data_IF_973012540563
#
_entry.id   IF_973012540563
#
_cell.length_a   1.000
_cell.length_b   1.000
_cell.length_c   1.000
_cell.angle_alpha   90.00
_cell.angle_beta   90.00
_cell.angle_gamma   90.00
#
_symmetry.space_group_name_H-M   'P 1'
#
loop_
_entity.id
_entity.type
_entity.pdbx_description
1 polymer ?
#
# COMPACT_ATOMS: atom_id res chain seq x y z
N UNK A 1 -22.46 26.92 -9.28
CA UNK A 1 -21.75 26.15 -10.35
C UNK A 1 -20.43 26.03 -9.62
N UNK A 2 -19.55 27.51 -9.41
CA UNK A 2 -18.23 27.69 -8.58
C UNK A 2 -17.61 26.46 -7.91
N UNK A 3 -18.47 26.18 -6.77
CA UNK A 3 -18.10 25.12 -5.68
C UNK A 3 -18.03 24.01 -6.34
N UNK A 4 -18.50 23.30 -7.18
CA UNK A 4 -18.59 22.03 -7.92
C UNK A 4 -17.52 21.85 -8.61
N UNK A 5 -16.48 23.09 -9.38
CA UNK A 5 -15.77 22.52 -10.07
C UNK A 5 -14.20 22.66 -9.12
N UNK A 6 -14.14 23.61 -7.83
CA UNK A 6 -12.68 23.25 -7.59
C UNK A 6 -12.55 22.06 -6.75
N UNK A 7 -13.21 21.07 -6.08
CA UNK A 7 -13.07 19.80 -5.44
C UNK A 7 -12.94 18.64 -6.71
N UNK A 8 -13.37 18.79 -7.84
CA UNK A 8 -12.64 17.94 -9.19
C UNK A 8 -11.28 18.19 -9.50
N UNK A 9 -10.92 19.80 -9.88
CA UNK A 9 -9.66 20.00 -9.72
C UNK A 9 -8.39 19.72 -8.26
N UNK A 10 -8.98 19.72 -7.36
CA UNK A 10 -8.15 19.40 -6.12
C UNK A 10 -8.14 17.85 -6.11
N UNK A 11 -9.05 17.27 -6.69
CA UNK A 11 -8.65 15.53 -6.77
C UNK A 11 -7.72 14.92 -7.84
N UNK A 12 -7.53 15.87 -8.42
CA UNK A 12 -6.64 15.80 -10.10
C UNK A 12 -4.90 14.93 -9.28
N UNK A 13 -4.45 15.39 -8.29
CA UNK A 13 -3.43 14.67 -8.02
C UNK A 13 -3.40 13.55 -6.89
N UNK A 14 -4.78 13.35 -6.38
CA UNK A 14 -5.15 12.42 -5.97
C UNK A 14 -5.14 10.95 -6.83
N UNK A 15 -5.98 11.58 -7.86
CA UNK A 15 -6.66 10.62 -8.72
C UNK A 15 -5.32 9.91 -9.66
N UNK A 16 -3.79 10.99 -10.04
CA UNK A 16 -3.05 10.96 -10.34
C UNK A 16 -2.16 9.74 -9.56
N UNK A 17 -2.03 9.80 -8.55
CA UNK A 17 -1.69 9.25 -6.92
C UNK A 17 -2.09 7.61 -7.91
N UNK A 18 -3.28 7.59 -7.33
CA UNK A 18 -4.51 6.36 -7.60
C UNK A 18 -3.86 5.06 -9.11
N UNK A 19 -3.65 6.04 -9.90
CA UNK A 19 -3.34 5.64 -11.24
C UNK A 19 -1.71 5.01 -10.93
N UNK A 20 -0.89 6.22 -10.11
CA UNK A 20 0.50 5.52 -10.19
C UNK A 20 0.68 4.42 -9.56
N UNK A 21 -0.05 4.30 -8.44
CA UNK A 21 -0.15 2.78 -7.66
C UNK A 21 -0.81 1.56 -7.92
N UNK A 22 -1.99 1.78 -9.05
CA UNK A 22 -2.83 0.78 -9.81
C UNK A 22 -1.39 0.42 -10.70
N UNK A 23 -0.81 1.52 -11.83
CA UNK A 23 -0.62 0.21 -13.10
C UNK A 23 0.99 -0.02 -12.38
N UNK A 24 1.63 0.85 -10.93
CA UNK A 24 3.01 0.12 -10.90
C UNK A 24 2.59 -1.11 -10.17
N UNK A 25 1.37 -1.32 -9.66
CA UNK A 25 1.00 -2.77 -8.76
C UNK A 25 0.49 -3.55 -10.33
N UNK A 26 0.12 -3.67 -11.24
CA UNK A 26 -0.29 -3.90 -12.79
C UNK A 26 1.35 -4.40 -12.97
N UNK A 27 2.28 -3.70 -13.09
CA UNK A 27 3.69 -3.94 -13.05
C UNK A 27 4.54 -5.22 -12.78
N UNK A 28 4.36 -5.16 -11.28
CA UNK A 28 4.92 -6.38 -10.38
C UNK A 28 4.02 -7.29 -10.27
N UNK A 29 3.25 -7.94 -11.29
CA UNK A 29 2.84 -8.81 -11.68
C UNK A 29 3.40 -9.84 -12.69
N UNK A 30 3.79 -9.00 -13.73
CA UNK A 30 5.12 -9.87 -14.62
C UNK A 30 6.15 -9.64 -14.07
N UNK A 31 7.13 -8.76 -12.94
CA UNK A 31 8.36 -8.85 -12.84
C UNK A 31 8.57 -9.81 -12.43
N UNK A 32 8.03 -10.60 -12.02
CA UNK A 32 8.46 -12.02 -11.22
C UNK A 32 9.10 -12.75 -11.78
N UNK A 33 8.41 -13.54 -12.60
CA UNK A 33 9.13 -14.34 -13.82
C UNK A 33 10.56 -13.65 -14.42
N UNK A 34 10.20 -12.35 -15.14
CA UNK A 34 11.76 -12.07 -15.82
C UNK A 34 12.75 -11.53 -15.02
N UNK A 35 12.49 -10.97 -13.34
CA UNK A 35 13.30 -11.28 -12.13
C UNK A 35 14.17 -12.79 -11.93
N UNK A 36 13.66 -13.54 -12.01
CA UNK A 36 13.94 -14.99 -11.73
C UNK A 36 14.87 -15.13 -12.82
N UNK A 37 14.71 -15.41 -14.24
CA UNK A 37 15.57 -15.98 -15.05
C UNK A 37 16.79 -14.59 -14.95
N UNK A 38 16.51 -13.92 -14.76
CA UNK A 38 18.02 -12.69 -14.59
C UNK A 38 19.14 -13.03 -13.72
N UNK A 39 18.52 -13.13 -12.79
CA UNK A 39 19.07 -13.76 -11.35
C UNK A 39 19.58 -14.69 -11.21
N UNK A 40 19.09 -15.47 -11.57
CA UNK A 40 18.71 -17.38 -11.67
C UNK A 40 18.61 -17.90 -10.34
N UNK A 41 17.14 -17.06 -9.44
CA UNK A 41 16.36 -17.57 -8.51
C UNK A 41 15.62 -18.08 -8.45
N UNK A 42 15.23 -19.60 -7.12
CA UNK A 42 13.88 -20.16 -7.51
C UNK A 42 12.16 -19.44 -7.37
N UNK A 43 12.09 -19.74 -8.51
CA UNK A 43 10.75 -19.00 -8.82
C UNK A 43 9.90 -18.79 -7.33
N UNK A 44 10.09 -19.74 -6.33
CA UNK A 44 9.27 -19.20 -5.23
C UNK A 44 9.72 -18.20 -3.83
N UNK A 45 11.03 -17.89 -4.59
CA UNK A 45 11.57 -16.81 -3.56
C UNK A 45 10.79 -15.59 -4.30
N UNK A 46 10.26 -15.26 -5.63
CA UNK A 46 9.82 -14.10 -5.96
C UNK A 46 8.54 -13.98 -4.94
N UNK A 47 8.08 -14.41 -4.10
CA UNK A 47 6.97 -14.02 -3.24
C UNK A 47 7.07 -13.32 -1.99
N UNK A 48 8.44 -13.65 -1.84
CA UNK A 48 9.01 -12.52 -0.63
C UNK A 48 9.25 -11.29 -1.02
N UNK A 49 9.77 -10.94 -2.22
CA UNK A 49 9.29 -9.38 -2.86
C UNK A 49 7.89 -8.94 -2.73
N UNK A 50 7.11 -9.60 -3.45
CA UNK A 50 5.64 -8.94 -3.02
C UNK A 50 5.24 -8.90 -1.62
N UNK A 51 5.92 -10.14 -0.95
CA UNK A 51 5.26 -10.17 0.65
C UNK A 51 6.42 -8.73 1.62
N UNK A 52 7.03 -8.45 1.05
CA UNK A 52 8.09 -7.32 1.32
C UNK A 52 7.45 -5.87 1.11
N UNK A 53 6.93 -5.91 0.12
CA UNK A 53 6.25 -4.68 -0.31
C UNK A 53 3.92 -4.54 0.45
N UNK A 54 3.79 -5.23 0.71
CA UNK A 54 2.49 -5.99 1.10
C UNK A 54 2.81 -6.11 2.91
N UNK A 55 3.97 -5.92 3.10
CA UNK A 55 4.13 -6.13 4.93
C UNK A 55 4.11 -4.70 4.85
N UNK A 56 5.14 -4.02 4.15
CA UNK A 56 5.35 -2.76 4.85
C UNK A 56 3.97 -1.39 4.42
N UNK A 57 3.23 -1.93 3.02
CA UNK A 57 2.15 -1.35 2.78
C UNK A 57 0.84 -1.14 4.11
N UNK A 58 0.76 -2.68 4.75
CA UNK A 58 -0.01 -2.94 5.83
C UNK A 58 0.07 -2.34 6.97
N UNK A 59 1.74 -2.21 7.54
CA UNK A 59 2.08 -1.77 8.69
C UNK A 59 2.37 -0.55 8.67
N UNK A 60 2.62 0.54 7.66
CA UNK A 60 2.90 1.41 7.80
C UNK A 60 1.34 2.41 7.42
N UNK A 61 0.29 1.90 7.02
CA UNK A 61 -0.78 2.45 6.41
C UNK A 61 -1.79 3.35 7.44
N UNK A 62 -1.53 2.63 8.85
CA UNK A 62 -2.54 3.48 9.76
C UNK A 62 -1.51 4.23 10.20
N UNK A 63 -0.35 4.16 10.04
CA UNK A 63 0.76 5.10 11.10
C UNK A 63 0.87 6.22 10.33
N UNK A 64 0.99 6.28 8.52
CA UNK A 64 1.37 7.23 7.79
C UNK A 64 -0.31 8.26 7.49
N UNK A 65 -1.41 7.33 7.43
CA UNK A 65 -2.71 8.07 7.88
C UNK A 65 -2.53 9.29 8.75
N UNK A 66 -2.20 8.20 10.24
CA UNK A 66 -2.06 9.64 11.07
C UNK A 66 -1.14 10.75 10.92
N UNK A 67 -0.04 10.57 10.51
CA UNK A 67 0.84 11.60 9.65
C UNK A 67 0.39 12.42 9.17
N UNK A 68 -0.25 11.92 8.06
CA UNK A 68 -1.08 13.03 7.10
C UNK A 68 -2.06 13.54 7.23
N UNK A 69 -2.69 13.59 9.14
CA UNK A 69 -3.59 14.44 9.24
C UNK A 69 -2.66 15.34 10.12
N UNK A 70 -1.39 15.21 10.49
CA UNK A 70 -0.72 16.15 11.30
C UNK A 70 -0.13 17.31 10.39
N UNK A 71 0.76 16.38 9.19
CA UNK A 71 1.52 17.15 8.43
C UNK A 71 1.04 18.09 7.29
N UNK A 72 -0.62 17.16 6.79
CA UNK A 72 -0.78 17.82 5.82
C UNK A 72 -1.15 16.99 4.75
N UNK A 73 -2.22 16.56 4.12
CA UNK A 73 -2.46 15.46 2.87
C UNK A 73 -1.45 15.97 1.56
N UNK A 74 -1.69 17.15 1.44
CA UNK A 74 -0.75 17.54 0.22
C UNK A 74 1.25 17.09 0.43
N UNK A 75 0.98 17.11 1.44
CA UNK A 75 2.50 16.71 1.61
C UNK A 75 3.24 15.39 2.23
N UNK A 76 2.40 15.07 2.77
CA UNK A 76 2.01 13.18 2.98
C UNK A 76 1.91 12.52 1.61
N UNK A 77 0.77 13.09 0.03
CA UNK A 77 1.34 12.72 -0.52
C UNK A 77 2.41 12.88 -1.58
N UNK A 78 3.05 13.79 -1.84
CA UNK A 78 4.31 14.02 -2.08
C UNK A 78 5.35 13.44 -1.79
N UNK A 79 5.41 13.36 -0.45
CA UNK A 79 6.37 12.30 0.39
C UNK A 79 5.97 11.12 -0.21
N UNK A 80 5.00 10.48 0.12
CA UNK A 80 4.83 8.88 -0.24
C UNK A 80 5.26 8.89 -1.93
N UNK A 81 4.64 9.79 -2.79
CA UNK A 81 5.14 9.80 -4.39
C UNK A 81 6.58 9.39 -3.83
N UNK A 82 7.49 10.52 -3.57
CA UNK A 82 8.94 10.57 -3.69
C UNK A 82 9.61 9.46 -2.88
N UNK A 83 8.75 8.64 -1.56
CA UNK A 83 9.61 7.39 -1.26
C UNK A 83 9.19 5.90 -1.95
N UNK A 84 7.73 6.32 -2.52
CA UNK A 84 7.53 5.27 -4.17
C UNK A 84 8.67 5.11 -5.07
N UNK A 85 8.51 6.84 -5.48
CA UNK A 85 9.64 6.54 -6.65
C UNK A 85 10.87 6.49 -6.21
N UNK A 86 12.29 6.37 -5.10
CA UNK A 86 12.93 5.59 -4.73
C UNK A 86 12.85 4.35 -4.79
N UNK A 87 11.97 3.58 -4.26
CA UNK A 87 11.82 2.62 -3.88
C UNK A 87 11.89 1.71 -5.51
N UNK A 88 11.08 2.40 -6.56
CA UNK A 88 11.51 2.10 -7.59
C UNK A 88 12.64 2.03 -7.97
N UNK A 89 13.11 3.32 -8.26
CA UNK A 89 14.79 3.00 -8.45
C UNK A 89 15.75 2.09 -7.79
N UNK A 90 15.78 1.88 -6.36
CA UNK A 90 15.94 1.00 -5.96
C UNK A 90 15.84 -0.54 -6.61
N UNK A 91 14.81 -0.72 -6.91
CA UNK A 91 14.41 -1.70 -7.19
C UNK A 91 15.09 -2.32 -8.70
N UNK A 92 14.96 -0.83 -9.58
CA UNK A 92 15.36 -1.26 -10.97
C UNK A 92 17.15 -1.20 -10.93
N UNK A 93 18.02 -0.92 -9.61
CA UNK A 93 19.46 -1.00 -9.40
C UNK A 93 19.72 -2.54 -8.77
N UNK A 94 18.52 -3.35 -8.27
CA UNK A 94 18.45 -4.58 -7.66
C UNK A 94 19.47 -5.97 -8.24
N UNK A 95 20.18 -6.20 -7.80
CA UNK A 95 20.70 -7.34 -8.42
C UNK A 95 21.25 -8.63 -7.23
N UNK A 96 19.97 -8.40 -6.06
CA UNK A 96 20.42 -9.39 -5.64
C UNK A 96 18.10 -9.48 -4.89
N UNK A 97 18.41 -10.46 -4.30
CA UNK A 97 16.88 -11.26 -3.86
C UNK A 97 16.74 -10.21 -3.01
N UNK A 98 17.84 -10.19 -1.89
CA UNK A 98 17.90 -9.23 -0.74
C UNK A 98 17.79 -7.98 -1.01
N UNK A 99 18.14 -7.65 -2.11
CA UNK A 99 18.05 -5.83 -2.43
C UNK A 99 16.96 -5.57 -2.95
N UNK A 100 16.22 -6.33 -3.73
CA UNK A 100 14.61 -6.24 -4.59
C UNK A 100 13.87 -6.17 -3.09
N UNK A 101 13.85 -6.93 -2.33
CA UNK A 101 13.12 -7.27 -1.14
C UNK A 101 12.97 -6.01 -0.21
N UNK A 102 14.25 -5.54 0.37
CA UNK A 102 14.28 -4.05 0.98
C UNK A 102 13.89 -3.15 -0.24
N UNK A 103 14.28 -2.65 -2.01
CA UNK A 103 13.62 -2.03 -2.65
C UNK A 103 11.66 -1.88 -2.29
N UNK A 104 11.42 -3.22 -2.54
CA UNK A 104 9.94 -3.42 -2.87
C UNK A 104 9.47 -3.00 -0.97
N UNK A 105 10.22 -3.24 -0.30
CA UNK A 105 9.91 -2.81 1.28
C UNK A 105 9.30 -1.22 1.30
N UNK A 106 10.53 -0.28 0.30
CA UNK A 106 10.46 0.84 0.06
C UNK A 106 9.08 1.54 -0.36
N UNK A 107 9.20 0.64 -1.36
CA UNK A 107 7.93 0.81 -2.58
C UNK A 107 6.43 1.05 -1.32
N UNK A 108 6.02 -0.09 -1.02
CA UNK A 108 5.29 -0.15 -0.02
C UNK A 108 5.13 0.54 1.04
N UNK A 109 5.69 1.27 1.98
CA UNK A 109 6.25 2.23 2.68
C UNK A 109 5.37 4.07 1.79
N UNK A 110 5.57 4.09 0.61
CA UNK A 110 5.04 5.20 -0.41
C UNK A 110 3.67 4.75 -0.64
N UNK A 111 3.48 3.38 -0.68
CA UNK A 111 2.02 3.26 -1.15
C UNK A 111 1.06 3.24 -0.15
N UNK A 112 1.55 2.80 1.49
CA UNK A 112 1.11 3.20 2.98
C UNK A 112 0.93 4.31 2.98
N UNK A 113 1.46 5.61 2.65
CA UNK A 113 1.68 6.65 2.49
C UNK A 113 0.23 7.54 1.46
N UNK A 114 0.52 7.41 0.14
CA UNK A 114 -0.53 7.86 -0.48
C UNK A 114 -2.06 7.42 -0.12
N UNK A 115 -2.18 6.13 0.06
CA UNK A 115 -3.85 5.35 -0.32
C UNK A 115 -4.85 6.19 0.87
N UNK A 116 -4.30 6.27 2.49
CA UNK A 116 -4.99 6.71 3.05
C UNK A 116 -5.12 7.94 3.16
N UNK A 117 -4.47 8.83 2.69
CA UNK A 117 -4.90 10.09 2.17
C UNK A 117 -5.47 10.66 1.26
N UNK A 118 -5.66 9.51 -0.11
CA UNK A 118 -6.85 9.36 -1.21
C UNK A 118 -8.05 9.56 -0.51
N UNK A 119 -8.32 8.07 0.22
CA UNK A 119 -9.49 8.39 0.82
C UNK A 119 -10.26 9.33 1.78
N UNK A 120 -9.03 9.60 2.51
CA UNK A 120 -9.31 11.07 3.37
C UNK A 120 -9.86 12.07 2.80
N UNK A 121 -8.84 12.35 1.32
CA UNK A 121 -9.59 13.34 0.62
C UNK A 121 -10.87 13.33 0.67
N UNK A 122 -11.37 12.45 -0.02
CA UNK A 122 -12.40 12.23 -0.54
C UNK A 122 -13.44 12.31 0.02
N UNK A 123 -13.40 11.51 1.73
CA UNK A 123 -14.47 11.89 2.56
C UNK A 123 -14.52 13.49 3.12
N UNK A 124 -13.84 14.28 2.82
CA UNK A 124 -13.51 15.56 3.80
C UNK A 124 -13.80 16.54 2.41
N UNK A 125 -13.39 16.57 1.19
CA UNK A 125 -13.84 17.47 0.42
C UNK A 125 -14.67 17.23 -0.87
N UNK A 126 -14.87 16.51 -0.76
CA UNK A 126 -16.37 15.92 -1.50
C UNK A 126 -17.77 16.29 -0.62
N UNK A 127 -19.14 16.75 -1.73
CA UNK A 127 -19.97 17.12 -0.91
C UNK A 127 -20.67 15.59 -0.31
N UNK A 128 -20.96 15.41 1.17
CA UNK A 128 -22.03 14.26 1.20
C UNK A 128 -22.40 13.18 0.13
N UNK A 129 -23.23 13.80 -0.32
CA UNK A 129 -24.11 13.33 -1.41
C UNK A 129 -23.32 13.14 -2.49
N UNK A 130 -22.14 12.89 -2.82
CA UNK A 130 -21.40 12.98 -3.97
C UNK A 130 -19.79 12.23 -3.39
N UNK A 131 -19.75 12.14 -1.74
CA UNK A 131 -18.74 10.89 -1.32
C UNK A 131 -18.78 9.69 -2.41
N UNK A 132 -19.65 8.51 -2.76
CA UNK A 132 -19.67 7.77 -3.16
C UNK A 132 -19.12 7.65 -4.28
N UNK A 133 -19.52 8.91 -5.40
CA UNK A 133 -19.14 8.99 -6.63
C UNK A 133 -17.47 9.25 -6.75
N UNK A 134 -16.74 10.04 -5.46
CA UNK A 134 -15.41 10.09 -5.39
C UNK A 134 -14.74 8.97 -5.19
N UNK A 135 -15.30 7.81 -4.38
CA UNK A 135 -15.18 6.63 -4.57
C UNK A 135 -14.77 5.95 -5.42
N UNK A 136 -16.15 5.68 -6.39
CA UNK A 136 -16.28 5.17 -7.74
C UNK A 136 -15.32 5.52 -8.62
N UNK A 137 -15.26 6.95 -8.54
CA UNK A 137 -13.88 7.47 -9.86
C UNK A 137 -12.76 7.06 -9.28
N UNK A 138 -11.90 6.95 -7.65
CA UNK A 138 -11.33 6.01 -7.37
C UNK A 138 -10.71 4.51 -7.95
N UNK A 139 -11.99 3.60 -7.42
CA UNK A 139 -12.42 2.43 -7.78
C UNK A 139 -12.18 2.51 -9.93
N UNK A 140 -12.43 3.51 -10.46
CA UNK A 140 -12.31 3.19 -11.53
C UNK A 140 -10.93 3.32 -11.97
N UNK A 141 -10.15 4.74 -11.84
CA UNK A 141 -8.86 4.24 -12.08
C UNK A 141 -7.96 3.73 -11.73
N UNK A 142 -8.28 2.92 -10.44
CA UNK A 142 -7.19 1.72 -9.96
C UNK A 142 -7.51 0.59 -10.60
N UNK A 143 -8.82 0.40 -10.69
CA UNK A 143 -9.18 -1.08 -11.45
C UNK A 143 -8.41 -1.03 -13.38
N UNK A 144 -8.75 0.49 -13.66
CA UNK A 144 -8.47 0.80 -14.86
C UNK A 144 -6.50 0.69 -15.31
N UNK A 145 -6.26 0.80 -14.26
CA UNK A 145 -4.71 0.92 -13.87
C UNK A 145 -3.71 -0.29 -13.71
N UNK A 146 -4.70 -1.17 -13.05
CA UNK A 146 -4.18 -2.31 -12.86
C UNK A 146 -4.50 -3.29 -13.89
N UNK A 147 -5.37 -3.12 -14.70
CA UNK A 147 -5.75 -3.98 -16.39
C UNK A 147 -4.86 -3.75 -17.48
N UNK A 148 -4.53 -2.26 -17.18
CA UNK A 148 -3.41 -2.28 -18.15
C UNK A 148 -1.87 -2.37 -17.95
N UNK A 149 -1.79 -2.27 -16.23
CA UNK A 149 -0.19 -2.68 -16.14
C UNK A 149 0.34 -4.06 -16.43
N UNK A 150 -0.01 -5.39 -16.49
CA UNK A 150 0.35 -6.34 -17.11
C UNK A 150 0.47 -6.05 -18.31
N UNK A 151 -0.33 -5.75 -19.14
CA UNK A 151 -0.29 -5.60 -20.65
C UNK A 151 0.99 -4.80 -21.06
N UNK A 152 1.10 -3.33 -21.13
CA UNK A 152 2.36 -2.53 -20.89
C UNK A 152 3.44 -2.94 -20.48
N UNK A 153 3.07 -3.80 -19.23
CA UNK A 153 5.07 -4.15 -18.77
C UNK A 153 5.38 -5.31 -19.59
N UNK A 154 4.10 -6.44 -19.64
CA UNK A 154 4.85 -7.40 -20.62
C UNK A 154 5.57 -7.01 -22.01
N UNK A 155 4.62 -5.96 -22.33
CA UNK A 155 5.70 -5.15 -23.77
C UNK A 155 6.55 -4.83 -23.68
N UNK A 156 6.89 -4.18 -22.46
CA UNK A 156 8.10 -3.08 -22.35
C UNK A 156 9.47 -4.43 -21.76
N UNK A 157 8.94 -5.40 -21.01
CA UNK A 157 9.67 -6.47 -20.50
C UNK A 157 10.20 -7.36 -21.82
N UNK A 158 9.05 -7.92 -22.46
CA UNK A 158 9.70 -8.59 -23.95
C UNK A 158 10.64 -7.51 -24.56
N UNK A 159 10.80 -6.60 -24.99
CA UNK A 159 11.13 -5.36 -25.76
C UNK A 159 12.34 -4.93 -24.95
N UNK A 160 12.66 -4.63 -23.88
CA UNK A 160 13.80 -3.94 -23.26
C UNK A 160 14.21 -4.16 -22.06
N UNK A 161 13.80 -5.77 -21.17
CA UNK A 161 13.75 -6.43 -20.13
C UNK A 161 13.43 -5.35 -19.28
N UNK A 162 13.12 -6.05 -17.47
CA UNK A 162 12.66 -5.36 -16.46
C UNK A 162 13.13 -4.77 -15.94
N UNK A 163 14.74 -4.46 -15.88
CA UNK A 163 14.95 -3.46 -15.64
C UNK A 163 14.31 -2.13 -16.24
N UNK A 164 14.36 -2.16 -17.65
CA UNK A 164 13.91 -1.14 -18.32
C UNK A 164 11.72 -0.50 -18.41
N UNK A 165 11.31 -1.81 -17.84
CA UNK A 165 9.99 -1.35 -17.27
C UNK A 165 9.91 -0.68 -16.05
N UNK A 166 11.06 -1.19 -14.63
CA UNK A 166 11.39 -0.44 -13.50
C UNK A 166 11.60 1.19 -13.94
N UNK A 167 12.38 1.39 -14.89
CA UNK A 167 12.98 2.96 -15.07
C UNK A 167 11.49 3.65 -15.64
N UNK A 168 10.89 3.10 -16.53
CA UNK A 168 9.51 3.80 -17.26
C UNK A 168 8.51 4.06 -15.95
N UNK A 169 8.69 2.55 -14.90
CA UNK A 169 7.58 3.27 -13.65
C UNK A 169 8.34 4.73 -12.62
N UNK A 170 9.51 5.02 -12.55
CA UNK A 170 10.10 6.19 -12.21
C UNK A 170 10.05 7.04 -12.98
N UNK A 171 9.68 6.89 -14.37
CA UNK A 171 9.65 8.34 -15.03
C UNK A 171 8.06 8.67 -14.54
N UNK A 172 6.88 7.22 -14.94
CA UNK A 172 5.55 8.09 -14.70
C UNK A 172 5.87 8.68 -13.12
N UNK A 173 6.19 8.14 -12.00
CA UNK A 173 6.23 8.91 -10.98
C UNK A 173 6.91 10.17 -10.55
N UNK A 174 7.52 10.43 -11.62
CA UNK A 174 8.11 11.87 -11.61
C UNK A 174 7.43 12.96 -12.48
N UNK A 175 7.16 12.58 -13.23
CA UNK A 175 5.80 12.98 -14.14
C UNK A 175 4.70 13.51 -13.06
N UNK A 176 3.96 12.41 -12.38
CA UNK A 176 3.08 12.56 -11.49
C UNK A 176 3.36 13.57 -10.24
N UNK A 177 4.64 13.17 -9.60
CA UNK A 177 5.14 14.18 -8.58
C UNK A 177 5.07 15.58 -9.02
N UNK A 178 5.67 16.28 -9.96
CA UNK A 178 5.64 17.12 -10.72
C UNK A 178 4.18 17.84 -11.14
N UNK A 179 3.46 17.04 -11.81
CA UNK A 179 1.91 17.48 -11.77
C UNK A 179 1.51 17.36 -9.94
N UNK A 180 1.76 16.50 -9.27
CA UNK A 180 1.21 17.00 -8.20
C UNK A 180 1.42 18.19 -7.26
N UNK A 181 3.09 18.44 -7.50
CA UNK A 181 3.29 19.90 -7.29
C UNK A 181 2.74 20.94 -7.74
N UNK A 182 2.18 20.81 -9.04
CA UNK A 182 1.82 22.27 -9.54
C UNK A 182 0.63 22.41 -9.68
N UNK A 183 -0.65 21.10 -9.39
CA UNK A 183 -1.73 21.04 -9.33
C UNK A 183 -2.59 21.14 -7.78
N UNK A 184 -1.64 20.56 -7.00
CA UNK A 184 -1.79 20.48 -5.98
C UNK A 184 -1.92 22.03 -5.06
N UNK A 185 -3.47 23.04 -4.58
CA UNK A 185 -3.65 23.75 -4.53
C UNK A 185 -2.40 24.02 -3.09
N UNK A 186 -2.93 25.31 -2.41
CA UNK A 186 -2.86 25.62 -1.22
C UNK A 186 -4.27 24.84 -0.44
N UNK A 187 -3.66 23.81 -0.23
CA UNK A 187 -4.51 23.42 0.87
C UNK A 187 -4.36 23.18 1.72
N UNK A 188 -5.48 24.18 2.68
CA UNK A 188 -5.28 24.34 3.96
C UNK A 188 -4.84 23.20 4.93
N UNK A 189 -3.57 23.07 5.77
CA UNK A 189 -3.71 21.92 6.45
C UNK A 189 -4.10 22.56 7.52
N UNK A 190 -5.04 22.09 7.89
CA UNK A 190 -5.12 21.99 9.49
C UNK A 190 -4.24 20.93 10.34
N UNK A 191 -3.30 21.82 10.46
CA UNK A 191 -2.18 21.12 11.42
C UNK A 191 -2.54 20.74 12.72
N UNK A 192 -2.57 19.71 13.40
CA UNK A 192 -3.24 18.88 14.13
C UNK A 192 -1.73 18.88 15.13
N UNK A 193 -1.56 19.32 16.02
CA UNK A 193 -0.49 18.75 17.01
C UNK A 193 -0.10 17.35 17.33
N UNK A 194 1.37 17.01 16.81
CA UNK A 194 1.45 15.80 17.21
C UNK A 194 1.35 15.39 18.90
N UNK A 195 0.86 15.99 19.68
CA UNK A 195 0.43 15.80 20.92
C UNK A 195 -0.16 14.73 21.04
N UNK A 196 0.84 13.45 21.85
CA UNK A 196 0.59 12.15 21.87
C UNK A 196 0.10 10.60 21.14
N UNK A 197 1.06 11.08 19.99
CA UNK A 197 1.69 10.15 18.76
C UNK A 197 1.93 8.70 19.86
N UNK A 198 0.63 7.87 19.33
CA UNK A 198 1.13 6.55 20.10
C UNK A 198 2.89 5.78 19.46
N UNK A 199 3.53 5.75 19.42
CA UNK A 199 4.70 5.38 19.22
C UNK A 199 5.51 4.00 18.99
N UNK A 200 4.41 3.55 20.55
CA UNK A 200 4.62 2.00 20.83
C UNK A 200 3.45 1.39 20.27
N UNK A 201 2.23 1.69 20.21
CA UNK A 201 1.48 1.36 19.25
C UNK A 201 1.59 0.99 17.66
N UNK A 202 1.94 2.24 17.12
CA UNK A 202 2.92 2.03 15.93
C UNK A 202 3.95 0.82 15.89
N UNK A 203 4.90 0.98 16.48
CA UNK A 203 5.87 -0.37 16.61
C UNK A 203 5.32 -1.59 16.47
N UNK A 204 3.98 -1.92 17.55
CA UNK A 204 3.30 -3.00 17.57
C UNK A 204 2.57 -3.23 15.99
N UNK A 205 2.03 -2.43 15.67
CA UNK A 205 0.73 -2.71 14.64
C UNK A 205 1.80 -2.78 13.19
N UNK A 206 3.31 -2.73 13.33
CA UNK A 206 4.24 -2.83 12.40
C UNK A 206 4.35 -4.51 12.19
N UNK A 207 4.65 -4.52 13.25
CA UNK A 207 5.63 -5.75 14.01
C UNK A 207 4.49 -6.73 13.72
N UNK A 208 3.21 -6.82 14.45
CA UNK A 208 1.65 -7.16 14.12
C UNK A 208 1.31 -7.79 12.67
N UNK A 209 1.48 -6.56 11.92
CA UNK A 209 0.87 -6.89 10.40
C UNK A 209 1.94 -7.45 9.65
N UNK A 210 3.19 -7.15 10.12
CA UNK A 210 4.38 -8.11 9.26
C UNK A 210 4.35 -9.66 9.65
N UNK A 211 4.11 -9.90 10.84
CA UNK A 211 4.21 -11.32 11.61
C UNK A 211 2.70 -12.32 10.84
N UNK A 212 1.72 -11.57 11.17
CA UNK A 212 0.40 -11.92 10.12
C UNK A 212 0.55 -12.16 8.62
N UNK A 213 1.31 -11.65 8.08
CA UNK A 213 1.47 -11.84 6.73
C UNK A 213 2.79 -12.64 6.35
N UNK A 214 3.74 -12.72 7.76
CA UNK A 214 4.17 -14.04 7.02
C UNK A 214 3.84 -15.49 7.19
N UNK A 215 2.97 -15.76 8.17
CA UNK A 215 2.23 -16.57 8.51
C UNK A 215 1.57 -17.69 7.45
N UNK A 216 0.97 -17.02 6.25
CA UNK A 216 1.07 -18.39 4.93
C UNK A 216 2.06 -18.63 4.48
N UNK A 217 3.26 -17.65 4.64
CA UNK A 217 4.32 -18.03 3.40
C UNK A 217 5.28 -18.61 4.37
N UNK A 218 4.95 -18.65 5.51
CA UNK A 218 5.89 -20.21 6.17
C UNK A 218 5.26 -21.89 6.10
N UNK A 219 3.78 -21.60 6.15
CA UNK A 219 3.35 -22.51 6.09
C UNK A 219 3.36 -23.47 5.06
N UNK A 220 3.26 -22.67 3.71
CA UNK A 220 3.96 -22.85 2.33
C UNK A 220 4.86 -23.25 2.24
N UNK A 221 5.86 -22.18 2.42
CA UNK A 221 7.40 -23.02 2.09
C UNK A 221 8.18 -23.92 3.26
N UNK A 222 7.42 -24.15 4.66
CA UNK A 222 8.18 -25.36 5.63
C UNK A 222 7.39 -25.82 5.89
N UNK A 223 6.22 -26.09 5.73
CA UNK A 223 4.69 -27.10 6.45
C UNK A 223 4.18 -26.64 7.18
N UNK A 224 2.56 -26.08 7.21
CA UNK A 224 1.70 -26.04 8.02
C UNK A 224 2.05 -26.74 9.70
N UNK A 225 2.96 -27.80 10.28
CA UNK A 225 3.12 -28.08 11.08
C UNK A 225 4.65 -27.73 11.74
N UNK A 226 5.47 -26.88 11.02
CA UNK A 226 6.59 -27.21 11.30
C UNK A 226 6.70 -25.90 12.89
N UNK A 227 7.44 -26.06 13.42
CA UNK A 227 8.27 -25.50 14.25
C UNK A 227 8.84 -23.88 13.50
N UNK A 228 9.00 -23.95 12.76
CA UNK A 228 8.99 -22.43 11.84
C UNK A 228 7.59 -21.58 11.80
N UNK A 229 6.97 -22.47 11.69
CA UNK A 229 5.25 -21.81 11.00
C UNK A 229 4.83 -21.42 12.71
N UNK A 230 4.85 -22.61 13.09
CA UNK A 230 4.26 -22.76 14.97
C UNK A 230 4.67 -21.25 15.96
N UNK A 231 6.23 -20.96 15.23
CA UNK A 231 7.23 -20.00 16.02
C UNK A 231 6.39 -18.44 15.48
N UNK A 232 6.37 -18.69 14.20
CA UNK A 232 6.05 -17.12 13.76
C UNK A 232 4.14 -16.58 13.89
N UNK A 233 3.49 -18.11 13.96
CA UNK A 233 1.74 -18.05 14.30
C UNK A 233 1.99 -17.71 15.70
N UNK A 234 2.82 -17.73 17.08
CA UNK A 234 2.88 -17.90 18.56
C UNK A 234 3.13 -15.99 18.71
N UNK A 235 4.38 -16.13 17.75
CA UNK A 235 5.12 -14.60 17.66
C UNK A 235 3.52 -13.56 17.34
N UNK A 236 2.68 -13.97 16.35
CA UNK A 236 2.06 -12.89 15.30
C UNK A 236 0.86 -12.62 16.95
N UNK A 237 0.37 -13.59 17.45
CA UNK A 237 -0.60 -13.89 18.68
C UNK A 237 -0.05 -13.37 19.77
N UNK A 238 1.14 -13.44 20.40
CA UNK A 238 1.50 -12.57 21.45
C UNK A 238 1.72 -10.75 20.88
N UNK A 239 2.26 -10.41 20.01
CA UNK A 239 1.85 -9.16 19.16
C UNK A 239 0.98 -8.73 18.84
N UNK A 240 -0.28 -9.31 18.67
CA UNK A 240 -1.45 -8.91 18.85
C UNK A 240 -2.14 -8.53 20.30
N UNK A 241 -2.08 -9.67 21.65
CA UNK A 241 -1.91 -9.60 22.92
C UNK A 241 -1.00 -7.88 23.18
N UNK A 242 -0.29 -7.96 22.48
CA UNK A 242 0.70 -6.86 22.98
C UNK A 242 0.26 -5.55 22.30
N UNK A 243 -0.19 -5.59 21.09
CA UNK A 243 -0.87 -4.56 20.57
C UNK A 243 -2.16 -3.99 21.45
N UNK A 244 -2.94 -5.11 21.70
CA UNK A 244 -4.22 -4.87 22.19
C UNK A 244 -4.40 -4.04 23.70
N UNK A 245 -3.19 -4.62 24.16
CA UNK A 245 -2.40 -3.88 25.94
C UNK A 245 -2.42 -2.43 25.45
N UNK A 246 -1.14 -2.11 24.36
CA UNK A 246 -1.12 -1.16 24.35
C UNK A 246 -2.48 0.16 24.16
N UNK A 247 -3.04 -0.64 22.93
CA UNK A 247 -4.10 0.70 22.22
C UNK A 247 -5.14 0.60 23.94
N UNK A 248 -5.05 -0.43 24.61
CA UNK A 248 -5.62 0.25 26.02
C UNK A 248 -5.69 1.12 26.63
N UNK A 249 -4.26 1.56 27.02
CA UNK A 249 -3.25 2.90 27.63
C UNK A 249 -3.43 3.63 27.01
N UNK A 250 -3.39 3.86 25.15
CA UNK A 250 -2.96 5.22 24.64
C UNK A 250 -3.94 5.94 24.46
N UNK A 251 -3.53 7.09 25.01
CA UNK A 251 -4.65 8.25 24.73
C UNK A 251 -5.14 8.94 23.29
N UNK A 252 -4.02 8.29 22.36
CA UNK A 252 -4.95 8.54 20.58
C UNK A 252 -4.66 6.93 20.30
N UNK A 253 -5.31 6.38 20.44
CA UNK A 253 -5.09 4.94 20.24
C UNK A 253 -4.95 5.00 18.28
N UNK A 254 -4.15 4.09 17.78
CA UNK A 254 -4.33 4.00 16.32
C UNK A 254 -5.05 2.77 15.60
N UNK A 255 -5.50 2.14 16.09
CA UNK A 255 -6.91 1.35 15.95
C UNK A 255 -8.07 1.68 17.29
N UNK A 256 -8.61 2.26 17.20
CA UNK A 256 -10.00 2.98 18.33
C UNK A 256 -10.63 1.31 18.45
N UNK A 257 -10.43 0.27 19.34
CA UNK A 257 -11.03 -0.51 20.35
C UNK A 257 -12.78 -0.34 19.80
N UNK A 258 -13.04 1.13 20.23
CA UNK A 258 -14.67 1.52 19.73
C UNK A 258 -15.19 0.94 18.46
N UNK A 259 -14.45 1.02 17.30
CA UNK A 259 -14.42 0.31 16.20
C UNK A 259 -15.25 -0.83 16.45
N UNK A 260 -13.88 -2.23 16.83
CA UNK A 260 -14.47 -3.25 17.01
C UNK A 260 -15.47 -4.09 17.69
N UNK A 261 -15.87 -3.10 18.62
CA UNK A 261 -17.46 -3.46 18.99
C UNK A 261 -18.48 -3.09 18.27
N UNK A 262 -17.90 -2.69 16.91
CA UNK A 262 -19.43 -2.34 15.92
C UNK A 262 -19.30 -3.76 15.35
N UNK A 263 -20.80 -4.48 15.01
CA UNK A 263 -21.14 -5.94 14.40
C UNK A 263 -21.03 -4.91 13.21
N UNK A 264 -21.14 -3.84 12.66
CA UNK A 264 -20.97 -3.74 10.78
C UNK A 264 -19.29 -3.45 10.76
N UNK A 265 -18.95 -3.03 11.66
CA UNK A 265 -17.38 -2.99 11.06
C UNK A 265 -16.73 -4.57 11.08
N UNK A 266 -17.44 -5.09 11.84
CA UNK A 266 -16.13 -6.52 12.12
C UNK A 266 -17.09 -7.36 10.68
N UNK A 267 -18.31 -7.14 10.53
CA UNK A 267 -18.76 -8.05 9.36
C UNK A 267 -18.41 -7.60 7.69
N UNK A 268 -17.92 -6.26 8.12
CA UNK A 268 -17.72 -5.64 6.55
C UNK A 268 -16.38 -5.49 6.25
N UNK A 269 -15.26 -6.09 7.45
CA UNK A 269 -14.02 -6.23 7.54
C UNK A 269 -13.86 -7.88 6.97
N UNK A 270 -15.12 -8.63 7.24
CA UNK A 270 -14.93 -10.30 7.54
C UNK A 270 -14.88 -10.43 5.92
N UNK A 271 -16.30 -9.64 5.53
CA UNK A 271 -17.04 -9.58 3.66
C UNK A 271 -15.56 -9.37 2.95
N UNK A 272 -14.78 -8.16 3.14
CA UNK A 272 -13.65 -8.06 2.51
C UNK A 272 -13.09 -9.05 2.56
N UNK A 273 -12.49 -9.98 3.71
CA UNK A 273 -11.21 -10.84 3.86
C UNK A 273 -11.75 -12.10 2.84
N UNK A 274 -13.08 -11.95 2.91
CA UNK A 274 -14.09 -14.02 2.24
C UNK A 274 -13.36 -13.04 0.74
N UNK A 275 -14.21 -12.01 0.51
CA UNK A 275 -14.10 -11.55 -0.94
C UNK A 275 -12.46 -11.17 -1.63
N UNK A 276 -11.77 -10.70 -1.27
CA UNK A 276 -10.48 -10.84 -0.92
C UNK A 276 -9.53 -12.15 -1.39
N UNK A 277 -10.08 -12.98 -0.45
CA UNK A 277 -9.33 -14.61 -0.74
C UNK A 277 -10.12 -15.31 -1.61
N UNK A 278 -10.87 -14.79 -1.72
CA UNK A 278 -11.62 -15.89 -3.22
C UNK A 278 -11.33 -15.04 -4.14
N UNK A 279 -10.97 -13.96 -4.44
CA UNK A 279 -9.89 -13.45 -5.73
C UNK A 279 -8.79 -14.15 -5.51
N UNK A 280 -8.42 -14.21 -4.96
CA UNK A 280 -7.12 -14.44 -4.86
C UNK A 280 -6.52 -15.97 -5.04
N UNK A 281 -7.59 -16.98 -4.81
CA UNK A 281 -7.58 -18.31 -4.96
C UNK A 281 -8.18 -18.53 -6.15
N UNK A 282 -9.34 -18.10 -7.08
CA UNK A 282 -9.43 -17.93 -8.83
C UNK A 282 -8.03 -17.64 -9.47
N UNK A 283 -7.54 -16.58 -9.31
CA UNK A 283 -6.21 -16.39 -9.62
C UNK A 283 -5.20 -16.94 -9.58
N UNK A 284 -5.03 -18.12 -8.22
CA UNK A 284 -3.79 -18.95 -8.22
C UNK A 284 -4.86 -20.14 -9.16
N UNK A 285 -5.65 -20.34 -9.60
CA UNK A 285 -6.13 -21.48 -10.17
C UNK A 285 -6.84 -21.76 -11.39
N UNK A 286 -6.09 -20.63 -12.23
CA UNK A 286 -6.49 -20.15 -13.60
C UNK A 286 -4.81 -20.41 -14.34
N UNK A 287 -3.69 -20.47 -13.32
CA UNK A 287 -2.39 -21.06 -13.94
C UNK A 287 -2.24 -22.06 -13.74
#
# INVERSE_FOLDING_TARGET
MEQSNEYKKGFIPYALAAFLIGIVGGFSTVLGPSFVQDIGIAYNNTTWTALAQAMSTAACAPILGKVGDVIGRKRTLLLGIAVFTLGNVLSALANSLVFMMIARFVVGIGTAAMTPVIMAYIVTSFPPNQVAKGFSLYMLISSASVIFGPTLGGLIISAYGWRAMLWVCVAICAVTFIVCVLTAGKQDSQRRPLKNFDGIGAVLVLIFFSLMLCVPSFGQNFGWTSKAFLGVLIAAIISLLGLMAAERKAVQPILPGSFMKRGAFILSVLALFLTQGLMQVNMTNTI
#
